data_IF_642859651122
#
_entry.id   IF_642859651122
#
_cell.length_a   1.000
_cell.length_b   1.000
_cell.length_c   1.000
_cell.angle_alpha   90.00
_cell.angle_beta   90.00
_cell.angle_gamma   90.00
#
_symmetry.space_group_name_H-M   'P 1'
#
loop_
_entity.id
_entity.type
_entity.pdbx_description
1 polymer ?
#
# COMPACT_ATOMS: atom_id res chain seq x y z
N UNK A 1 4.27 12.81 6.02
CA UNK A 1 3.26 13.35 7.40
C UNK A 1 3.81 14.57 8.33
N UNK A 2 3.60 15.72 8.06
CA UNK A 2 4.02 17.29 8.84
C UNK A 2 3.03 17.43 9.94
N UNK A 3 3.34 17.08 11.04
CA UNK A 3 2.92 17.22 12.77
C UNK A 3 1.39 18.14 12.54
N UNK A 4 0.45 18.38 12.36
CA UNK A 4 -0.63 18.62 12.72
C UNK A 4 -2.29 18.88 12.79
N UNK A 5 -1.95 16.74 13.35
CA UNK A 5 -2.97 16.46 14.28
C UNK A 5 -3.16 16.96 15.42
N UNK A 6 -4.23 17.85 15.81
CA UNK A 6 -4.61 18.47 17.47
C UNK A 6 -4.75 16.88 18.00
N UNK A 7 -3.97 16.41 18.33
CA UNK A 7 -4.27 14.85 19.56
C UNK A 7 -5.54 14.88 20.28
N UNK A 8 -5.21 16.18 21.54
CA UNK A 8 -6.42 16.45 22.76
C UNK A 8 -7.44 15.98 21.73
N UNK A 9 -8.21 17.34 20.92
CA UNK A 9 -9.61 17.68 20.36
C UNK A 9 -9.53 16.60 19.85
N UNK A 10 -8.45 15.59 19.11
CA UNK A 10 -9.22 13.86 18.76
C UNK A 10 -9.61 13.11 19.63
N UNK A 11 -9.13 13.32 20.98
CA UNK A 11 -8.82 12.28 21.78
C UNK A 11 -10.31 12.38 22.75
N UNK A 12 -11.04 14.46 22.69
CA UNK A 12 -12.03 14.68 23.62
C UNK A 12 -13.38 14.23 22.52
N UNK A 13 -13.49 14.28 21.77
CA UNK A 13 -14.72 14.41 20.72
C UNK A 13 -14.81 12.62 20.68
N UNK A 14 -13.43 11.40 21.02
CA UNK A 14 -13.99 10.16 20.85
C UNK A 14 -14.42 10.01 22.69
N UNK A 15 -14.09 10.72 23.61
CA UNK A 15 -14.15 10.19 25.08
C UNK A 15 -15.90 10.75 25.19
N UNK A 16 -16.57 11.42 24.53
CA UNK A 16 -17.91 11.40 24.05
C UNK A 16 -18.59 10.32 24.07
N UNK A 17 -18.24 9.28 23.27
CA UNK A 17 -18.70 8.19 22.59
C UNK A 17 -19.09 7.46 23.27
N UNK A 18 -20.68 7.05 23.74
CA UNK A 18 -20.55 6.26 24.83
C UNK A 18 -20.29 4.76 24.75
N UNK A 19 -19.53 3.46 25.91
CA UNK A 19 -19.61 2.49 25.49
C UNK A 19 -20.95 1.73 24.82
N UNK A 20 -20.48 0.71 24.48
CA UNK A 20 -20.79 -0.09 23.32
C UNK A 20 -21.41 -1.77 23.98
N UNK A 21 -22.87 -1.91 24.38
CA UNK A 21 -23.02 -3.49 24.74
C UNK A 21 -24.40 -4.18 23.47
N UNK A 22 -23.51 -5.18 23.07
CA UNK A 22 -24.42 -5.90 21.84
C UNK A 22 -24.54 -7.41 22.25
N UNK A 23 -24.16 -7.65 23.76
CA UNK A 23 -24.96 -8.95 23.71
C UNK A 23 -26.56 -8.87 23.76
N UNK A 24 -26.59 -10.13 23.28
CA UNK A 24 -28.20 -10.38 22.92
C UNK A 24 -29.03 -9.73 21.81
N UNK A 25 -27.81 -8.97 21.29
CA UNK A 25 -28.46 -8.84 19.84
C UNK A 25 -27.68 -8.93 18.37
N UNK A 26 -28.34 -9.04 17.61
CA UNK A 26 -28.60 -9.39 16.17
C UNK A 26 -27.18 -8.83 15.63
N UNK A 27 -26.62 -9.33 14.33
CA UNK A 27 -25.51 -9.14 13.73
C UNK A 27 -25.92 -7.79 12.96
N UNK A 28 -27.40 -7.16 12.74
CA UNK A 28 -27.39 -6.26 12.11
C UNK A 28 -27.04 -4.78 13.08
N UNK A 29 -27.39 -5.19 14.33
CA UNK A 29 -26.89 -3.71 14.91
C UNK A 29 -25.40 -4.08 15.27
N UNK A 30 -24.44 -5.39 14.99
CA UNK A 30 -23.31 -5.48 14.80
C UNK A 30 -22.27 -4.23 13.67
N UNK A 31 -23.21 -4.29 12.26
CA UNK A 31 -23.08 -3.90 11.71
C UNK A 31 -23.38 -2.44 11.53
N UNK A 32 -24.02 -1.74 12.39
CA UNK A 32 -24.45 -0.19 12.32
C UNK A 32 -23.67 0.25 13.36
N UNK A 33 -23.18 -0.38 14.40
CA UNK A 33 -22.24 -0.20 15.40
C UNK A 33 -20.96 0.11 14.51
N UNK A 34 -20.43 -0.59 14.11
CA UNK A 34 -19.09 -0.92 13.21
C UNK A 34 -19.64 0.34 12.25
N UNK A 35 -19.87 0.56 11.61
CA UNK A 35 -20.32 2.02 9.93
C UNK A 35 -20.55 3.62 11.16
N UNK A 36 -21.19 3.45 12.48
CA UNK A 36 -21.23 4.80 13.79
C UNK A 36 -19.22 4.79 13.69
N UNK A 37 -19.06 3.64 14.64
CA UNK A 37 -17.43 4.08 15.18
C UNK A 37 -16.69 4.59 13.73
N UNK A 38 -16.85 4.43 12.72
CA UNK A 38 -16.33 3.95 11.04
C UNK A 38 -16.28 6.23 11.07
N UNK A 39 -17.40 6.33 11.24
CA UNK A 39 -18.39 7.89 10.73
C UNK A 39 -17.25 9.02 11.82
N UNK A 40 -17.68 8.14 13.10
CA UNK A 40 -17.11 9.23 14.44
C UNK A 40 -15.48 9.36 14.30
N UNK A 41 -14.87 7.94 14.42
CA UNK A 41 -13.54 8.06 13.58
C UNK A 41 -13.40 9.08 12.35
N UNK A 42 -13.45 9.41 11.50
CA UNK A 42 -13.49 9.65 10.23
C UNK A 42 -13.75 11.22 10.65
N UNK A 43 -15.00 11.99 11.12
CA UNK A 43 -14.96 12.97 11.62
C UNK A 43 -14.47 13.94 12.74
N UNK A 44 -14.13 12.68 13.81
CA UNK A 44 -12.88 13.23 14.63
C UNK A 44 -11.33 13.60 13.91
N UNK A 45 -11.08 12.23 13.12
CA UNK A 45 -9.77 12.56 12.05
C UNK A 45 -10.23 14.21 11.52
N UNK A 46 -11.01 14.31 10.88
CA UNK A 46 -11.03 15.60 9.43
C UNK A 46 -10.97 16.72 10.69
N UNK A 47 -11.65 16.57 11.79
CA UNK A 47 -11.92 18.16 12.40
C UNK A 47 -10.39 18.14 13.45
N UNK A 48 -10.11 17.11 13.35
CA UNK A 48 -8.63 17.84 14.28
C UNK A 48 -7.39 17.89 13.43
N UNK A 49 -7.48 17.32 12.07
CA UNK A 49 -6.79 17.54 11.15
C UNK A 49 -7.17 18.61 10.02
N UNK A 50 -6.28 19.75 10.13
CA UNK A 50 -6.75 20.75 9.33
C UNK A 50 -6.06 20.26 7.84
N UNK A 51 -6.44 20.14 6.92
CA UNK A 51 -6.91 20.41 5.51
C UNK A 51 -5.58 21.57 4.99
N UNK A 52 -4.40 21.60 4.80
CA UNK A 52 -3.66 22.73 4.40
C UNK A 52 -3.61 22.35 3.62
N UNK A 53 -3.98 23.73 2.10
CA UNK A 53 -3.44 23.82 0.63
C UNK A 53 -2.43 23.46 0.64
N UNK A 54 -1.76 22.80 -0.28
CA UNK A 54 -0.76 22.49 -0.95
C UNK A 54 -0.07 23.98 -1.53
N UNK A 55 0.35 24.99 -1.09
CA UNK A 55 1.11 26.12 -1.80
C UNK A 55 2.12 25.94 -2.35
N UNK A 56 2.46 25.77 -3.61
CA UNK A 56 3.83 25.30 -4.28
C UNK A 56 4.37 26.76 -3.98
N UNK A 57 5.18 26.57 -2.76
CA UNK A 57 6.29 27.65 -2.45
C UNK A 57 7.40 27.71 -3.27
N UNK A 58 7.61 28.52 -3.70
CA UNK A 58 9.28 28.55 -4.29
C UNK A 58 10.33 29.10 -3.33
N UNK A 59 10.87 27.88 -3.19
CA UNK A 59 11.83 27.70 -2.07
C UNK A 59 13.23 28.72 -2.39
N UNK A 60 13.75 29.06 -3.49
CA UNK A 60 14.63 30.09 -3.99
C UNK A 60 14.68 30.79 -3.32
N UNK A 61 16.00 31.52 -2.21
CA UNK A 61 15.86 32.27 -1.33
C UNK A 61 16.74 33.53 -2.32
N UNK A 62 16.24 34.96 -2.26
CA UNK A 62 16.66 36.20 -3.14
C UNK A 62 17.21 36.80 -2.33
N UNK A 63 18.29 36.60 -2.74
CA UNK A 63 19.32 37.79 -2.54
C UNK A 63 18.66 39.50 -2.05
N UNK A 64 19.42 40.01 -1.34
CA UNK A 64 18.68 41.79 -1.07
C UNK A 64 19.32 42.19 -2.52
N UNK A 65 20.03 41.89 -3.37
CA UNK A 65 20.26 42.40 -4.79
C UNK A 65 19.69 42.42 -5.70
N UNK A 66 19.17 40.64 -6.11
CA UNK A 66 18.00 40.19 -6.68
C UNK A 66 16.82 41.39 -6.71
N UNK A 67 16.38 40.95 -5.08
CA UNK A 67 15.14 41.71 -4.87
C UNK A 67 14.77 43.52 -5.29
N UNK A 68 16.04 44.40 -4.81
CA UNK A 68 16.40 45.83 -5.44
C UNK A 68 16.39 45.89 -7.14
N UNK A 69 16.80 44.95 -7.73
CA UNK A 69 16.96 44.84 -9.00
C UNK A 69 15.52 44.48 -9.59
N UNK A 70 14.72 43.82 -9.56
CA UNK A 70 13.45 43.39 -9.47
C UNK A 70 12.68 44.62 -9.54
N UNK A 71 12.56 45.45 -8.64
CA UNK A 71 11.97 46.83 -7.96
C UNK A 71 12.84 47.82 -8.89
N UNK A 72 14.04 47.29 -9.40
CA UNK A 72 14.56 48.86 -10.44
C UNK A 72 13.62 48.72 -11.86
N UNK A 73 14.01 46.96 -12.20
CA UNK A 73 13.09 46.63 -13.61
C UNK A 73 11.94 47.10 -13.37
N UNK A 74 10.94 47.15 -12.42
CA UNK A 74 9.28 47.11 -12.44
C UNK A 74 9.46 48.39 -12.66
N UNK A 75 10.06 49.35 -12.18
CA UNK A 75 10.20 51.05 -12.41
C UNK A 75 10.51 51.23 -13.91
N UNK A 76 11.21 50.60 -14.48
CA UNK A 76 11.28 50.86 -15.94
C UNK A 76 10.71 50.73 -16.18
N UNK A 77 9.79 49.07 -16.45
CA UNK A 77 8.69 48.76 -17.57
C UNK A 77 7.51 49.46 -16.73
N UNK A 78 7.51 49.74 -15.38
CA UNK A 78 6.09 51.26 -15.43
C UNK A 78 6.76 52.80 -16.03
N UNK A 79 7.29 52.76 -16.37
CA UNK A 79 7.93 54.32 -16.85
C UNK A 79 7.98 53.96 -18.63
N UNK A 80 8.10 52.48 -19.11
CA UNK A 80 8.01 51.83 -20.36
C UNK A 80 6.54 52.19 -20.68
N UNK A 81 5.54 52.00 -19.72
CA UNK A 81 4.18 52.14 -20.47
C UNK A 81 3.73 53.49 -20.55
N UNK A 82 4.36 54.55 -19.58
CA UNK A 82 3.48 55.74 -18.97
C UNK A 82 4.13 56.67 -20.46
N UNK A 83 5.61 56.73 -20.70
CA UNK A 83 6.31 57.82 -21.46
C UNK A 83 6.92 57.11 -22.50
N UNK A 84 6.69 56.14 -22.99
CA UNK A 84 7.04 55.30 -24.50
C UNK A 84 8.21 54.59 -24.29
N UNK A 85 9.15 54.14 -25.04
CA UNK A 85 10.44 53.67 -25.73
C UNK A 85 11.15 54.48 -26.18
N UNK A 86 12.70 54.87 -25.11
CA UNK A 86 13.52 55.78 -25.39
C UNK A 86 14.68 54.86 -25.02
N UNK A 87 15.99 55.74 -26.27
CA UNK A 87 16.86 54.42 -26.09
C UNK A 87 17.92 54.51 -24.99
N UNK A 88 17.54 55.76 -24.23
CA UNK A 88 18.08 55.09 -22.33
C UNK A 88 17.61 54.03 -21.76
N UNK A 89 16.22 54.24 -22.13
CA UNK A 89 15.22 53.57 -21.06
C UNK A 89 15.63 51.56 -21.68
N UNK A 90 15.90 51.15 -22.76
CA UNK A 90 16.07 50.61 -23.61
C UNK A 90 17.11 49.65 -23.03
N UNK A 91 18.11 50.74 -22.74
CA UNK A 91 19.60 50.38 -22.18
C UNK A 91 19.49 49.83 -20.84
N UNK A 92 18.89 50.54 -19.99
CA UNK A 92 18.76 50.46 -18.53
C UNK A 92 17.53 48.93 -18.32
N UNK A 93 16.90 48.79 -18.89
CA UNK A 93 16.16 47.62 -18.90
C UNK A 93 16.98 46.52 -19.09
N UNK A 94 17.65 46.68 -19.89
CA UNK A 94 18.75 45.17 -20.84
C UNK A 94 19.74 45.05 -19.51
N UNK A 95 20.16 46.46 -19.19
CA UNK A 95 21.39 46.09 -18.28
C UNK A 95 21.13 45.96 -17.00
N UNK A 96 19.39 46.08 -16.51
CA UNK A 96 19.42 45.64 -15.43
C UNK A 96 18.85 43.99 -15.25
N UNK A 97 18.40 43.44 -16.75
CA UNK A 97 18.22 42.27 -16.77
C UNK A 97 18.71 41.28 -16.87
N UNK A 98 20.14 42.01 -17.43
CA UNK A 98 21.03 41.46 -17.48
C UNK A 98 22.08 40.86 -15.88
N UNK A 99 22.03 42.31 -15.32
CA UNK A 99 22.51 41.81 -13.91
C UNK A 99 21.35 41.10 -12.66
N UNK A 100 19.81 40.97 -13.23
CA UNK A 100 19.00 40.28 -12.41
C UNK A 100 19.47 38.34 -12.97
N UNK A 101 19.84 38.23 -14.12
CA UNK A 101 20.22 36.57 -14.87
C UNK A 101 21.86 36.71 -13.67
N UNK A 102 22.61 37.42 -13.90
CA UNK A 102 23.78 37.11 -12.69
C UNK A 102 23.62 36.94 -11.33
N UNK A 103 22.57 38.44 -11.07
CA UNK A 103 22.09 37.66 -9.37
C UNK A 103 21.22 35.99 -9.51
N UNK A 104 20.61 36.49 -10.25
CA UNK A 104 19.68 34.66 -9.87
C UNK A 104 20.66 33.46 -10.50
N UNK A 105 22.09 33.57 -10.53
CA UNK A 105 22.26 32.69 -11.00
C UNK A 105 23.04 32.15 -9.32
N UNK A 106 23.56 33.21 -8.98
CA UNK A 106 24.00 33.30 -7.34
C UNK A 106 23.25 32.97 -6.48
N UNK A 107 21.62 33.10 -6.99
CA UNK A 107 20.60 33.04 -5.89
C UNK A 107 20.53 31.10 -6.29
N UNK A 108 20.90 30.53 -7.65
CA UNK A 108 20.70 29.56 -7.61
C UNK A 108 21.95 28.34 -7.10
N UNK A 109 22.97 28.67 -7.44
CA UNK A 109 24.47 28.78 -6.77
C UNK A 109 24.29 27.93 -5.31
N UNK A 110 23.69 29.35 -4.63
CA UNK A 110 23.63 29.51 -2.95
C UNK A 110 22.57 28.32 -2.54
N UNK A 111 21.30 28.16 -3.27
CA UNK A 111 20.36 26.97 -3.18
C UNK A 111 20.74 25.77 -3.19
N UNK A 112 22.00 25.22 -4.28
CA UNK A 112 22.18 23.76 -4.46
C UNK A 112 23.29 23.52 -3.61
N UNK A 113 24.58 24.58 -3.55
CA UNK A 113 25.19 24.44 -2.28
C UNK A 113 24.25 24.03 -0.70
N UNK A 114 23.57 24.56 -0.61
CA UNK A 114 22.69 24.45 0.76
C UNK A 114 21.89 22.83 0.37
N UNK A 115 21.99 22.37 -0.75
CA UNK A 115 21.00 21.09 -0.66
C UNK A 115 22.16 20.09 -0.83
N UNK A 116 23.22 20.34 -1.61
CA UNK A 116 24.53 19.34 -1.38
C UNK A 116 24.87 18.87 0.14
N UNK A 117 25.09 19.96 0.69
CA UNK A 117 25.25 20.06 2.19
C UNK A 117 23.82 19.04 2.98
N UNK A 118 22.56 19.31 3.01
CA UNK A 118 21.79 18.60 3.52
C UNK A 118 21.73 17.08 2.78
N UNK A 119 22.26 16.90 1.52
CA UNK A 119 22.10 15.62 1.21
C UNK A 119 23.91 15.07 1.91
N UNK A 120 25.03 15.67 2.25
CA UNK A 120 25.79 15.16 3.03
C UNK A 120 25.21 14.60 4.35
N UNK A 121 24.54 15.75 5.21
CA UNK A 121 24.03 15.17 6.31
C UNK A 121 22.97 14.29 6.07
N UNK A 122 22.44 13.65 5.32
CA UNK A 122 21.90 12.76 5.08
C UNK A 122 22.41 11.24 4.45
N UNK A 123 23.10 11.26 4.44
CA UNK A 123 24.89 10.24 3.67
C UNK A 123 24.72 9.29 4.62
N UNK A 124 24.49 9.88 6.09
CA UNK A 124 24.35 9.20 7.14
C UNK A 124 23.24 7.78 7.50
N UNK A 125 22.74 8.38 6.28
CA UNK A 125 21.17 7.13 6.58
C UNK A 125 20.74 6.85 5.00
N UNK A 126 20.81 5.55 4.80
CA UNK A 126 20.59 5.17 3.04
C UNK A 126 18.97 5.86 2.52
N UNK A 127 18.10 5.62 3.86
CA UNK A 127 16.77 5.99 2.95
C UNK A 127 16.61 7.20 3.58
N UNK A 128 17.32 8.12 3.80
CA UNK A 128 17.54 9.44 4.10
C UNK A 128 18.02 10.10 2.73
N UNK A 129 19.11 9.51 2.40
CA UNK A 129 19.93 9.99 1.22
C UNK A 129 19.17 9.54 0.02
N UNK A 130 18.60 8.90 -0.27
CA UNK A 130 18.19 8.08 -1.75
C UNK A 130 16.80 9.27 -1.85
N UNK A 131 15.71 9.25 -0.45
CA UNK A 131 14.63 9.95 -0.44
C UNK A 131 15.02 11.78 -0.59
N UNK A 132 16.14 12.49 -0.40
CA UNK A 132 16.80 13.66 -1.03
C UNK A 132 17.09 13.95 -2.43
N UNK A 133 17.91 12.45 -2.56
CA UNK A 133 18.29 12.45 -3.94
C UNK A 133 17.03 12.07 -5.47
N UNK A 134 16.07 11.55 -4.64
CA UNK A 134 14.91 11.17 -5.76
C UNK A 134 14.01 12.27 -5.52
N UNK A 135 14.13 13.69 -4.83
CA UNK A 135 13.33 14.56 -4.44
C UNK A 135 13.82 15.99 -5.30
N UNK A 136 15.29 15.52 -5.29
CA UNK A 136 16.20 16.68 -6.19
C UNK A 136 16.23 16.32 -7.87
N UNK A 137 15.92 15.26 -7.75
CA UNK A 137 16.26 14.81 -9.49
C UNK A 137 15.00 14.91 -10.18
N UNK A 138 14.27 15.49 -9.27
CA UNK A 138 12.70 15.98 -10.31
C UNK A 138 11.99 14.83 -10.59
N UNK A 139 12.36 13.12 -10.32
CA UNK A 139 11.54 12.53 -10.41
C UNK A 139 9.54 12.80 -10.37
N UNK A 140 9.13 12.95 -11.37
CA UNK A 140 7.98 13.10 -11.44
C UNK A 140 7.37 12.28 -11.08
N UNK A 141 5.84 12.00 -10.50
CA UNK A 141 4.85 10.55 -10.54
C UNK A 141 4.91 10.18 -11.38
N UNK A 142 5.29 8.74 -11.87
CA UNK A 142 5.13 8.03 -12.72
C UNK A 142 3.52 7.98 -13.25
N UNK A 143 2.86 8.54 -14.09
CA UNK A 143 1.59 8.19 -14.08
C UNK A 143 1.96 7.15 -15.30
N UNK A 144 0.51 6.61 -14.87
CA UNK A 144 0.66 4.85 -15.40
C UNK A 144 -0.01 5.35 -17.86
N UNK A 145 1.26 4.32 -18.00
CA UNK A 145 0.88 4.93 -19.48
C UNK A 145 -0.33 4.45 -19.80
N UNK A 146 -0.97 4.96 -21.61
CA UNK A 146 -2.21 4.44 -22.39
C UNK A 146 -1.59 2.88 -22.16
N UNK A 147 -2.69 1.99 -21.85
CA UNK A 147 -2.57 0.14 -21.68
C UNK A 147 -3.13 -0.52 -22.85
N UNK A 148 -2.22 -0.88 -23.30
CA UNK A 148 -2.68 -1.75 -24.57
C UNK A 148 -3.32 -3.11 -24.62
N UNK A 149 -4.48 -3.48 -24.99
CA UNK A 149 -4.88 -4.92 -24.72
C UNK A 149 -5.60 -5.30 -25.99
N UNK A 150 -5.98 -6.67 -26.50
CA UNK A 150 -6.83 -7.25 -27.66
C UNK A 150 -7.76 -7.15 -27.23
N UNK A 151 -8.33 -6.69 -27.89
CA UNK A 151 -10.18 -7.42 -28.26
C UNK A 151 -10.34 -7.63 -29.41
N UNK A 152 -10.69 -9.64 -29.62
CA UNK A 152 -11.07 -10.06 -30.62
C UNK A 152 -10.00 -10.02 -31.77
N UNK A 153 -8.87 -9.63 -31.43
CA UNK A 153 -7.55 -9.61 -32.65
C UNK A 153 -7.42 -8.23 -32.74
N UNK A 154 -7.94 -7.64 -32.73
CA UNK A 154 -7.65 -5.84 -32.12
C UNK A 154 -7.32 -5.15 -31.45
N UNK A 155 -5.77 -4.65 -31.61
CA UNK A 155 -5.53 -4.06 -30.72
C UNK A 155 -5.73 -2.82 -30.20
N UNK A 156 -6.31 -2.62 -28.75
CA UNK A 156 -7.03 -1.14 -28.27
C UNK A 156 -5.95 -0.80 -27.37
N UNK A 157 -6.43 0.71 -27.33
CA UNK A 157 -5.63 1.50 -26.03
C UNK A 157 -6.58 1.80 -24.94
N UNK A 158 -6.59 2.09 -23.72
CA UNK A 158 -6.58 2.77 -22.70
C UNK A 158 -6.20 3.55 -22.22
N UNK A 159 -6.63 4.96 -22.49
CA UNK A 159 -5.86 6.33 -22.32
C UNK A 159 -6.82 6.80 -21.19
N UNK A 160 -7.88 6.64 -21.19
CA UNK A 160 -8.37 6.93 -19.66
C UNK A 160 -8.83 6.47 -18.34
N UNK A 161 -8.43 6.75 -17.85
CA UNK A 161 -8.80 6.53 -15.96
C UNK A 161 -9.55 5.28 -15.77
N UNK A 162 -10.84 5.70 -16.32
CA UNK A 162 -11.89 4.92 -16.48
C UNK A 162 -11.97 3.37 -17.37
N UNK A 163 -11.18 3.57 -18.27
CA UNK A 163 -10.80 2.96 -19.33
C UNK A 163 -9.60 1.82 -18.53
N UNK A 164 -8.86 2.39 -18.10
CA UNK A 164 -8.03 1.95 -17.31
C UNK A 164 -8.50 0.68 -16.02
N UNK A 165 -8.90 1.57 -15.39
CA UNK A 165 -9.87 0.83 -14.77
C UNK A 165 -11.01 -0.13 -14.95
N UNK A 166 -11.50 -0.24 -15.54
CA UNK A 166 -12.36 -1.58 -16.35
C UNK A 166 -11.60 -2.39 -17.09
N UNK A 167 -9.95 -2.17 -17.45
CA UNK A 167 -9.31 -3.16 -18.21
C UNK A 167 -8.65 -3.92 -16.75
N UNK A 168 -8.17 -3.17 -15.99
CA UNK A 168 -7.63 -4.02 -14.56
C UNK A 168 -8.76 -4.69 -14.04
N UNK A 169 -10.21 -4.29 -13.66
CA UNK A 169 -10.73 -4.64 -13.03
C UNK A 169 -11.23 -6.37 -13.79
N UNK A 170 -11.01 -6.33 -15.38
CA UNK A 170 -11.77 -7.62 -16.45
C UNK A 170 -10.70 -8.23 -16.03
N UNK A 171 -9.40 -8.09 -16.25
CA UNK A 171 -7.89 -8.97 -15.98
C UNK A 171 -7.75 -9.59 -14.39
N UNK A 172 -8.37 -8.56 -13.48
CA UNK A 172 -8.60 -9.77 -12.18
C UNK A 172 -9.32 -10.36 -12.02
N UNK A 173 -10.76 -10.22 -12.25
CA UNK A 173 -11.89 -10.96 -12.73
C UNK A 173 -11.50 -12.35 -13.59
N UNK A 174 -10.45 -12.29 -14.27
CA UNK A 174 -10.52 -13.41 -14.84
C UNK A 174 -9.17 -14.00 -14.13
N UNK A 175 -8.28 -13.31 -13.73
CA UNK A 175 -6.99 -13.95 -13.00
C UNK A 175 -7.48 -14.80 -11.98
N UNK A 176 -8.47 -14.98 -11.41
CA UNK A 176 -9.16 -15.23 -10.27
C UNK A 176 -10.06 -16.57 -10.42
N UNK A 177 -10.31 -16.87 -11.79
CA UNK A 177 -10.96 -18.02 -12.29
C UNK A 177 -9.76 -19.13 -12.73
N UNK A 178 -9.71 -20.21 -11.81
CA UNK A 178 -9.49 -21.79 -12.06
C UNK A 178 -10.07 -22.11 -13.54
N UNK A 179 -8.81 -22.72 -14.54
CA UNK A 179 -9.68 -23.57 -15.32
C UNK A 179 -9.94 -24.50 -15.13
N UNK A 180 -10.91 -25.44 -16.37
CA UNK A 180 -11.26 -26.16 -15.99
C UNK A 180 -9.85 -27.62 -16.20
N UNK A 181 -9.39 -27.58 -16.98
CA UNK A 181 -7.81 -28.27 -16.99
C UNK A 181 -6.58 -27.78 -16.24
N UNK A 182 -6.75 -26.61 -15.41
CA UNK A 182 -6.05 -26.61 -14.10
C UNK A 182 -6.22 -27.13 -13.00
N UNK A 183 -8.11 -27.39 -12.98
CA UNK A 183 -8.62 -28.14 -11.83
C UNK A 183 -8.35 -30.01 -12.24
N UNK A 184 -8.28 -29.96 -13.53
CA UNK A 184 -8.30 -31.35 -13.86
C UNK A 184 -7.11 -31.87 -12.46
N UNK A 185 -5.83 -31.32 -12.05
CA UNK A 185 -4.53 -31.81 -11.80
C UNK A 185 -5.26 -31.86 -10.28
N UNK A 186 -5.68 -31.37 -9.74
CA UNK A 186 -6.33 -30.98 -8.28
C UNK A 186 -6.38 -32.68 -7.73
N UNK A 187 -5.60 -32.55 -6.06
CA UNK A 187 -5.87 -34.32 -5.70
C UNK A 187 -7.40 -34.19 -5.20
N UNK A 188 -8.36 -35.02 -5.95
CA UNK A 188 -10.02 -35.16 -5.80
C UNK A 188 -9.89 -35.75 -4.30
N UNK A 189 -9.12 -36.39 -3.83
CA UNK A 189 -8.98 -37.67 -2.30
C UNK A 189 -8.76 -35.90 -1.56
N UNK A 190 -8.44 -35.15 -1.59
CA UNK A 190 -8.24 -33.76 -0.73
C UNK A 190 -9.07 -33.29 -0.67
N UNK A 191 -10.05 -33.34 -1.65
CA UNK A 191 -10.79 -32.07 -2.01
C UNK A 191 -12.17 -32.94 -1.56
N UNK A 192 -12.99 -33.95 -1.62
CA UNK A 192 -13.31 -34.90 -1.03
C UNK A 192 -13.64 -34.69 0.21
N UNK A 193 -12.13 -35.22 1.44
CA UNK A 193 -11.63 -35.07 2.42
C UNK A 193 -11.92 -33.52 3.17
N UNK A 194 -11.84 -32.65 2.37
CA UNK A 194 -12.26 -31.28 2.52
C UNK A 194 -13.54 -31.21 2.61
N UNK A 195 -14.32 -31.41 2.03
CA UNK A 195 -15.80 -31.23 1.48
C UNK A 195 -16.51 -32.42 2.74
N UNK A 196 -16.34 -33.24 2.86
CA UNK A 196 -16.62 -34.45 4.53
C UNK A 196 -16.17 -33.70 5.47
N UNK A 197 -15.78 -33.41 6.03
CA UNK A 197 -15.18 -32.33 7.19
C UNK A 197 -15.80 -31.36 7.29
N UNK A 198 -16.23 -30.21 5.99
CA UNK A 198 -17.38 -29.59 6.15
C UNK A 198 -18.55 -29.49 6.33
N UNK A 199 -19.03 -30.53 5.79
CA UNK A 199 -20.64 -31.10 5.81
C UNK A 199 -20.56 -31.30 7.37
N UNK A 200 -19.65 -32.49 7.70
CA UNK A 200 -19.76 -33.18 9.00
C UNK A 200 -19.90 -32.06 10.25
N UNK A 201 -19.44 -30.66 9.70
CA UNK A 201 -18.93 -29.83 10.77
C UNK A 201 -19.82 -28.15 10.36
N UNK A 202 -20.77 -28.82 9.52
CA UNK A 202 -21.62 -27.67 9.03
C UNK A 202 -22.39 -26.93 9.84
N UNK A 203 -22.63 -27.30 11.11
CA UNK A 203 -23.11 -26.23 12.44
C UNK A 203 -21.91 -25.48 13.67
N UNK A 204 -21.00 -26.06 13.12
CA UNK A 204 -19.78 -24.99 14.03
C UNK A 204 -19.41 -24.29 13.05
N UNK A 205 -19.80 -24.11 11.75
CA UNK A 205 -18.70 -23.02 10.84
C UNK A 205 -20.26 -21.74 10.48
N UNK A 206 -21.30 -22.33 10.62
CA UNK A 206 -22.30 -21.09 10.02
C UNK A 206 -22.36 -20.26 10.86
N UNK A 207 -22.55 -18.96 10.65
CA UNK A 207 -22.56 -17.63 11.24
C UNK A 207 -23.90 -17.36 12.38
N UNK A 208 -23.64 -16.89 13.45
CA UNK A 208 -24.59 -16.79 14.25
C UNK A 208 -24.90 -15.59 14.30
N UNK A 209 -26.69 -15.70 13.98
CA UNK A 209 -27.96 -14.65 13.80
C UNK A 209 -27.71 -13.17 15.40
N UNK A 210 -27.68 -13.92 16.52
CA UNK A 210 -27.65 -13.39 17.60
C UNK A 210 -26.25 -13.63 18.14
N UNK A 211 -26.14 -12.48 18.73
CA UNK A 211 -24.81 -11.97 19.28
C UNK A 211 -24.42 -12.78 20.86
N UNK A 212 -24.25 -13.74 21.08
CA UNK A 212 -24.10 -14.80 23.10
C UNK A 212 -22.41 -14.28 22.72
N UNK A 213 -22.37 -14.00 23.78
CA UNK A 213 -20.58 -13.51 24.62
C UNK A 213 -20.28 -14.50 25.58
N UNK A 214 -21.55 -15.02 26.35
CA UNK A 214 -21.35 -15.97 27.28
C UNK A 214 -20.82 -17.66 26.73
N UNK A 215 -21.13 -17.65 25.59
CA UNK A 215 -21.21 -18.96 24.71
C UNK A 215 -19.27 -19.14 24.32
N UNK A 216 -18.62 -18.00 24.00
CA UNK A 216 -17.09 -17.76 23.88
C UNK A 216 -16.43 -17.75 25.17
N UNK A 217 -16.97 -17.35 26.47
CA UNK A 217 -15.93 -17.62 27.42
C UNK A 217 -15.10 -18.90 27.44
N UNK A 218 -13.88 -18.36 27.92
CA UNK A 218 -13.43 -20.05 28.61
C UNK A 218 -13.95 -20.07 30.05
N UNK A 219 -13.41 -21.52 30.62
CA UNK A 219 -13.45 -21.84 32.02
C UNK A 219 -13.19 -20.55 33.13
N UNK A 220 -12.27 -19.64 32.67
CA UNK A 220 -11.88 -18.64 33.55
C UNK A 220 -13.02 -17.59 32.93
N UNK A 221 -14.06 -17.56 32.78
CA UNK A 221 -14.68 -16.79 32.30
C UNK A 221 -14.44 -15.42 31.53
N UNK A 222 -13.51 -15.80 30.54
CA UNK A 222 -12.39 -14.90 29.92
C UNK A 222 -13.28 -14.80 28.56
N UNK A 223 -13.74 -13.60 28.14
CA UNK A 223 -13.61 -13.33 26.80
C UNK A 223 -12.30 -13.83 25.72
N UNK A 224 -12.20 -14.38 24.62
CA UNK A 224 -10.98 -14.30 23.76
C UNK A 224 -10.25 -13.06 23.39
N UNK A 225 -10.70 -11.68 23.09
CA UNK A 225 -10.12 -10.88 23.25
C UNK A 225 -10.30 -9.21 24.83
N UNK A 226 -8.71 -8.64 25.04
CA UNK A 226 -9.35 -7.93 26.23
C UNK A 226 -8.88 -6.59 25.59
N UNK A 227 -8.72 -5.68 26.07
CA UNK A 227 -8.57 -4.38 25.71
C UNK A 227 -6.75 -4.85 25.69
N UNK A 228 -6.13 -5.55 26.56
CA UNK A 228 -4.48 -5.18 26.58
C UNK A 228 -4.09 -5.43 25.14
N UNK A 229 -5.04 -6.73 24.97
CA UNK A 229 -4.88 -7.30 23.49
C UNK A 229 -4.83 -6.16 22.32
N UNK A 230 -6.04 -5.59 22.22
CA UNK A 230 -6.03 -4.36 21.85
C UNK A 230 -4.84 -3.25 21.38
N UNK A 231 -4.70 -2.80 22.83
CA UNK A 231 -3.21 -2.19 22.59
C UNK A 231 -1.89 -2.34 22.12
N UNK A 232 -1.80 -3.96 22.40
CA UNK A 232 -0.43 -4.58 22.18
C UNK A 232 -0.82 -4.85 20.75
N UNK A 233 -1.74 -5.07 20.19
CA UNK A 233 -1.33 -5.43 18.52
C UNK A 233 -1.68 -3.88 17.75
N UNK A 234 -2.48 -2.98 18.73
CA UNK A 234 -1.80 -1.47 18.27
C UNK A 234 -0.43 -1.44 18.32
N UNK A 235 -0.13 -1.52 19.37
CA UNK A 235 1.80 -1.20 19.25
C UNK A 235 2.70 -2.03 18.24
N UNK A 236 2.13 -3.04 18.03
CA UNK A 236 3.29 -3.99 16.89
C UNK A 236 2.90 -3.78 15.48
N UNK A 237 1.61 -3.17 15.29
CA UNK A 237 1.23 -2.86 13.58
C UNK A 237 2.63 -1.76 13.10
N UNK A 238 2.52 -1.69 12.03
CA UNK A 238 3.76 -0.94 10.97
C UNK A 238 2.81 0.10 10.73
N UNK A 239 3.30 1.70 10.71
CA UNK A 239 2.83 2.34 10.12
C UNK A 239 2.99 2.44 8.60
N UNK A 240 1.80 2.21 7.74
CA UNK A 240 1.28 1.67 6.23
C UNK A 240 0.63 2.73 5.80
N UNK A 241 0.50 3.00 4.32
CA UNK A 241 -0.81 3.46 3.73
C UNK A 241 -2.12 3.16 4.01
N UNK A 242 -3.32 3.85 4.01
CA UNK A 242 -4.38 3.78 4.79
C UNK A 242 -5.16 3.40 3.58
N UNK A 243 -6.35 2.42 4.13
CA UNK A 243 -7.12 2.18 3.24
C UNK A 243 -8.51 3.52 2.70
N UNK A 244 -9.32 2.57 2.28
CA UNK A 244 -10.51 3.97 2.08
C UNK A 244 -11.01 5.02 2.80
N UNK A 245 -10.72 4.59 3.80
CA UNK A 245 -11.55 5.38 5.60
C UNK A 245 -9.87 6.67 5.04
N UNK A 246 -8.83 6.58 5.43
CA UNK A 246 -8.24 7.19 5.51
C UNK A 246 -7.38 7.19 6.98
N UNK A 247 -7.75 6.38 7.42
CA UNK A 247 -7.19 6.50 9.49
C UNK A 247 -5.67 5.06 8.84
N UNK A 248 -4.77 5.89 9.61
CA UNK A 248 -3.21 5.25 9.72
C UNK A 248 -3.10 4.90 11.09
N UNK A 249 -2.27 4.28 11.42
CA UNK A 249 -1.67 3.73 13.04
C UNK A 249 -1.90 5.04 13.82
N UNK A 250 -1.19 6.18 13.59
CA UNK A 250 -1.13 7.01 14.93
C UNK A 250 -2.60 7.14 15.20
N UNK A 251 -3.89 7.33 14.35
CA UNK A 251 -5.20 7.58 15.15
C UNK A 251 -5.82 6.54 16.11
N UNK A 252 -4.79 5.53 15.53
CA UNK A 252 -5.68 4.54 16.67
C UNK A 252 -4.58 4.07 17.59
N UNK A 253 -3.00 4.59 17.60
CA UNK A 253 -2.39 4.73 18.97
C UNK A 253 -2.83 6.14 19.72
N UNK A 254 -3.70 6.62 19.40
CA UNK A 254 -3.98 7.94 19.88
C UNK A 254 -5.47 7.90 20.82
N UNK A 255 -6.09 6.75 20.41
CA UNK A 255 -7.17 6.10 20.92
C UNK A 255 -7.75 6.58 22.50
N UNK A 256 -8.85 7.00 22.95
CA UNK A 256 -9.03 7.18 24.19
C UNK A 256 -9.62 5.83 25.14
N UNK A 257 -9.82 5.19 26.29
CA UNK A 257 -9.86 3.83 26.68
C UNK A 257 -11.18 3.31 26.51
N UNK A 258 -12.39 3.99 26.57
CA UNK A 258 -13.72 4.01 26.24
C UNK A 258 -13.51 3.34 24.60
N UNK A 259 -13.06 4.22 23.42
CA UNK A 259 -13.00 3.63 22.10
C UNK A 259 -12.30 2.11 22.04
N UNK A 260 -11.40 2.09 22.77
CA UNK A 260 -10.52 0.80 22.85
C UNK A 260 -11.65 -0.12 23.52
N UNK A 261 -12.06 -0.15 24.35
CA UNK A 261 -13.09 -1.11 24.70
C UNK A 261 -14.22 -1.64 23.95
N UNK A 262 -14.52 -0.37 23.31
CA UNK A 262 -15.27 -0.30 22.06
C UNK A 262 -15.26 -1.31 21.11
N UNK A 263 -13.84 -1.24 20.56
CA UNK A 263 -13.52 -1.94 19.57
C UNK A 263 -13.32 -3.22 19.99
N UNK A 264 -12.83 -3.78 21.11
CA UNK A 264 -12.44 -5.06 22.08
C UNK A 264 -14.00 -5.32 22.27
N UNK A 265 -14.76 -4.42 22.61
CA UNK A 265 -15.89 -6.01 22.29
C UNK A 265 -16.83 -5.92 21.23
N UNK A 266 -16.55 -4.64 20.29
CA UNK A 266 -16.89 -5.35 18.75
C UNK A 266 -16.43 -6.38 18.20
N UNK A 267 -14.88 -6.55 18.62
CA UNK A 267 -14.40 -7.82 17.82
C UNK A 267 -14.60 -9.32 18.71
N UNK A 268 -14.96 -9.19 19.99
CA UNK A 268 -15.44 -10.26 20.49
C UNK A 268 -17.29 -10.52 19.71
N UNK A 269 -17.60 -9.44 19.62
CA UNK A 269 -18.80 -10.16 19.00
C UNK A 269 -18.64 -10.69 17.47
N UNK A 270 -17.77 -9.97 16.66
CA UNK A 270 -17.16 -10.72 15.75
C UNK A 270 -16.73 -12.35 15.58
N UNK A 271 -16.25 -12.31 17.25
CA UNK A 271 -15.66 -13.57 17.11
C UNK A 271 -17.03 -14.93 17.07
N UNK A 272 -18.06 -14.21 18.42
CA UNK A 272 -18.78 -15.11 19.03
C UNK A 272 -19.83 -15.37 17.46
N UNK A 273 -20.06 -14.49 16.52
CA UNK A 273 -20.84 -14.57 15.40
C UNK A 273 -20.23 -15.46 14.03
N UNK A 274 -19.00 -15.67 14.14
CA UNK A 274 -17.91 -15.74 12.64
C UNK A 274 -17.89 -15.13 11.87
N UNK A 275 -18.16 -13.79 12.43
CA UNK A 275 -18.86 -12.53 11.01
C UNK A 275 -17.69 -11.48 10.67
N UNK A 276 -17.43 -11.49 9.55
CA UNK A 276 -15.83 -10.76 9.01
C UNK A 276 -16.64 -9.33 8.52
N UNK A 277 -17.05 -8.16 9.11
CA UNK A 277 -17.72 -7.35 8.29
C UNK A 277 -17.71 -6.68 7.24
N UNK A 278 -18.26 -6.25 6.01
CA UNK A 278 -18.38 -5.83 4.98
C UNK A 278 -17.25 -4.60 5.00
N UNK A 279 -17.08 -3.72 5.74
CA UNK A 279 -16.40 -2.60 6.15
C UNK A 279 -14.52 -3.01 6.28
N UNK A 280 -14.47 -4.15 6.55
CA UNK A 280 -12.97 -5.04 6.64
C UNK A 280 -12.31 -5.64 5.07
N UNK A 281 -13.75 -6.41 4.23
CA UNK A 281 -13.20 -6.74 2.92
C UNK A 281 -13.13 -5.42 2.05
N UNK A 282 -13.61 -4.16 2.07
CA UNK A 282 -13.46 -2.87 0.99
C UNK A 282 -11.64 -2.78 1.11
N UNK A 283 -11.57 -2.68 -0.42
CA UNK A 283 -9.89 -2.69 -0.16
C UNK A 283 -9.88 -0.90 -1.43
N UNK A 284 -9.38 0.03 -1.17
CA UNK A 284 -8.43 0.67 -2.56
C UNK A 284 -7.42 -0.17 -3.04
N UNK A 285 -7.77 -0.33 -4.35
CA UNK A 285 -6.75 -1.04 -5.08
C UNK A 285 -5.62 -0.07 -5.91
N UNK A 286 -4.42 0.05 -5.90
CA UNK A 286 -3.01 0.53 -6.64
C UNK A 286 -2.55 -0.64 -7.50
N UNK A 287 -2.73 -0.17 -8.41
CA UNK A 287 -1.68 -0.73 -9.29
C UNK A 287 -0.36 -0.12 -9.39
N UNK A 288 0.99 -1.74 -9.07
CA UNK A 288 2.07 -1.22 -8.92
C UNK A 288 2.88 -1.65 -9.62
N UNK A 289 3.61 -0.96 -10.74
CA UNK A 289 4.75 -1.67 -11.85
C UNK A 289 5.35 -2.71 -11.23
N UNK A 290 5.66 -3.97 -11.70
CA UNK A 290 6.67 -5.28 -11.36
C UNK A 290 8.46 -4.92 -11.74
N UNK A 291 8.37 -3.61 -12.32
CA UNK A 291 9.57 -2.88 -12.63
C UNK A 291 9.63 -1.55 -12.53
N UNK A 292 10.94 -0.84 -12.29
CA UNK A 292 10.94 0.63 -12.01
C UNK A 292 10.50 1.49 -12.62
N UNK A 293 10.26 0.87 -13.92
CA UNK A 293 9.28 1.48 -15.12
C UNK A 293 7.80 1.34 -15.01
N UNK A 294 6.85 2.05 -15.53
CA UNK A 294 5.61 1.75 -16.20
C UNK A 294 5.84 1.41 -17.44
N UNK A 295 4.77 -0.24 -17.59
CA UNK A 295 4.52 -0.67 -18.98
C UNK A 295 3.06 -0.26 -19.24
N UNK A 296 2.88 -0.13 -20.93
CA UNK A 296 1.97 -0.01 -21.46
C UNK A 296 1.16 -1.42 -20.99
N UNK A 297 1.91 -2.49 -20.90
CA UNK A 297 0.97 -4.30 -20.75
C UNK A 297 0.83 -3.56 -19.03
N UNK A 298 -0.68 -4.45 -19.18
CA UNK A 298 -1.41 -4.48 -18.12
C UNK A 298 -0.88 -5.26 -16.79
N UNK A 299 -0.47 -6.80 -17.71
CA UNK A 299 -0.04 -7.79 -16.70
C UNK A 299 1.47 -7.57 -16.16
N UNK A 300 1.94 -6.58 -16.64
CA UNK A 300 3.23 -6.02 -15.81
C UNK A 300 2.92 -5.36 -14.19
N UNK A 301 1.74 -5.02 -14.06
CA UNK A 301 1.50 -4.49 -12.75
C UNK A 301 1.06 -5.14 -11.80
N UNK A 302 1.33 -5.56 -10.51
CA UNK A 302 0.98 -6.07 -9.17
C UNK A 302 -0.10 -5.04 -8.81
N UNK A 303 -1.44 -5.50 -8.46
CA UNK A 303 -2.16 -4.97 -7.47
C UNK A 303 -2.09 -4.77 -6.13
N UNK A 304 -2.14 -3.86 -5.45
CA UNK A 304 -1.71 -3.94 -3.93
C UNK A 304 -3.68 -3.18 -3.04
N UNK A 305 -3.76 -4.33 -2.48
CA UNK A 305 -4.98 -3.82 -1.79
C UNK A 305 -4.71 -3.27 -0.21
N UNK A 306 -4.98 -1.53 -0.37
CA UNK A 306 -5.56 -1.06 0.84
C UNK A 306 -6.58 -0.99 1.31
N UNK A 307 -6.55 -2.03 1.97
CA UNK A 307 -7.65 -2.93 2.95
C UNK A 307 -7.58 -1.66 4.23
N UNK A 308 -8.69 -1.42 4.59
CA UNK A 308 -9.21 -0.66 6.52
C UNK A 308 -7.86 -1.35 7.44
N UNK A 309 -7.30 -0.69 7.92
CA UNK A 309 -7.07 -1.06 9.04
C UNK A 309 -7.24 -1.81 10.76
N UNK A 310 -8.47 -1.23 10.75
CA UNK A 310 -9.34 -1.99 11.43
C UNK A 310 -9.82 -3.74 11.11
N UNK A 311 -9.76 -3.73 9.61
CA UNK A 311 -9.92 -5.23 9.12
C UNK A 311 -8.68 -5.93 9.40
N UNK A 312 -7.49 -5.43 9.23
CA UNK A 312 -6.01 -5.58 8.99
C UNK A 312 -5.68 -5.81 11.13
N UNK A 313 -6.30 -5.32 11.54
CA UNK A 313 -6.27 -5.26 13.47
C UNK A 313 -7.02 -6.76 14.26
N UNK A 314 -8.11 -6.82 13.25
CA UNK A 314 -8.86 -7.81 13.76
C UNK A 314 -8.11 -9.31 13.16
N UNK A 315 -7.85 -8.98 11.45
CA UNK A 315 -7.22 -10.43 11.16
C UNK A 315 -5.75 -10.71 11.68
N UNK A 316 -4.92 -9.60 12.63
CA UNK A 316 -3.73 -9.81 13.19
C UNK A 316 -3.97 -10.59 14.83
N UNK A 317 -5.39 -9.96 15.07
CA UNK A 317 -5.63 -10.64 16.35
C UNK A 317 -5.97 -11.94 16.27
N UNK A 318 -6.63 -12.71 15.17
CA UNK A 318 -6.90 -13.59 15.55
C UNK A 318 -5.61 -14.62 14.49
N UNK A 319 -4.83 -14.18 13.59
CA UNK A 319 -3.88 -14.76 13.52
C UNK A 319 -2.37 -14.85 14.39
N UNK A 320 -2.96 -13.89 15.80
CA UNK A 320 -1.84 -13.95 16.29
C UNK A 320 -2.50 -15.57 17.50
N UNK A 321 -3.71 -15.04 17.88
CA UNK A 321 -4.02 -16.47 18.33
C UNK A 321 -4.42 -18.04 18.03
N UNK A 322 -4.48 -17.93 16.65
CA UNK A 322 -4.33 -19.39 15.92
C UNK A 322 -2.51 -19.44 15.68
N UNK A 323 -1.73 -18.63 15.58
CA UNK A 323 -0.33 -19.01 15.48
C UNK A 323 0.01 -19.72 17.09
N UNK A 324 -0.72 -19.28 17.71
CA UNK A 324 -0.06 -19.78 19.33
C UNK A 324 -0.63 -20.95 19.43
N UNK A 325 -2.07 -21.47 19.06
CA UNK A 325 -2.38 -22.49 19.28
C UNK A 325 -1.67 -23.78 17.79
N UNK A 326 -1.11 -23.88 17.10
CA UNK A 326 -0.52 -24.34 16.18
C UNK A 326 0.47 -24.52 16.93
N UNK A 327 1.34 -23.79 17.10
CA UNK A 327 2.67 -23.92 17.64
C UNK A 327 2.50 -24.49 19.33
N UNK A 328 1.78 -24.90 20.00
CA UNK A 328 1.47 -25.38 21.31
C UNK A 328 1.04 -27.26 20.83
N UNK A 329 0.39 -26.82 19.63
CA UNK A 329 -0.40 -28.23 19.39
C UNK A 329 0.95 -29.06 17.93
N UNK A 330 2.06 -28.29 17.88
CA UNK A 330 2.95 -28.83 16.78
C UNK A 330 2.18 -29.34 15.46
N UNK A 331 1.53 -28.84 14.91
CA UNK A 331 0.84 -28.85 13.54
C UNK A 331 1.53 -28.91 12.43
N UNK A 332 1.94 -27.18 12.51
CA UNK A 332 3.20 -27.11 11.56
C UNK A 332 3.89 -28.01 11.37
N UNK A 333 3.69 -28.60 10.43
CA UNK A 333 5.33 -29.15 9.56
C UNK A 333 6.64 -28.46 9.55
N UNK A 334 7.74 -29.33 9.64
CA UNK A 334 8.78 -28.32 9.57
C UNK A 334 9.69 -28.10 8.45
N UNK A 335 8.75 -28.30 6.82
CA UNK A 335 9.68 -27.80 6.07
C UNK A 335 8.37 -26.83 5.46
N UNK A 336 7.38 -26.21 6.39
CA UNK A 336 7.02 -25.12 5.99
C UNK A 336 7.47 -23.72 6.45
N UNK A 337 8.44 -22.93 5.74
CA UNK A 337 9.50 -22.05 6.16
C UNK A 337 8.39 -20.88 5.72
N UNK A 338 7.90 -20.48 4.71
CA UNK A 338 6.96 -19.26 4.52
C UNK A 338 6.31 -18.91 5.51
N UNK A 339 6.32 -17.20 5.92
CA UNK A 339 5.71 -16.74 6.88
C UNK A 339 5.69 -16.98 7.84
N UNK A 340 6.57 -17.87 8.33
CA UNK A 340 6.98 -18.56 10.17
C UNK A 340 7.23 -17.53 11.35
N UNK A 341 7.14 -16.69 12.19
CA UNK A 341 8.10 -16.25 13.38
C UNK A 341 9.56 -17.07 13.39
N UNK A 342 10.67 -16.32 13.41
CA UNK A 342 11.96 -16.67 12.97
C UNK A 342 12.63 -17.47 11.91
N UNK A 343 11.77 -17.78 11.13
CA UNK A 343 12.33 -18.54 9.93
C UNK A 343 12.45 -17.59 8.86
N UNK A 344 13.49 -16.95 8.23
CA UNK A 344 13.55 -15.80 7.43
C UNK A 344 13.48 -16.70 6.20
N UNK A 345 12.32 -16.28 5.07
CA UNK A 345 12.67 -17.15 3.53
C UNK A 345 14.15 -17.30 3.55
N UNK A 346 14.46 -19.26 3.41
CA UNK A 346 15.77 -19.16 3.32
C UNK A 346 16.70 -18.57 2.26
N UNK A 347 17.68 -17.25 2.46
CA UNK A 347 18.72 -16.94 1.79
C UNK A 347 18.47 -17.94 0.43
N UNK A 348 18.56 -17.50 -0.74
CA UNK A 348 19.11 -18.42 -1.89
C UNK A 348 20.08 -18.53 -1.27
N UNK A 349 20.69 -19.75 -0.96
CA UNK A 349 22.12 -20.02 -0.22
C UNK A 349 22.51 -21.60 -1.53
N UNK A 350 23.24 -21.23 -2.29
CA UNK A 350 23.88 -22.57 -3.36
C UNK A 350 24.15 -23.92 -2.29
N UNK A 351 24.60 -23.45 -1.08
CA UNK A 351 24.33 -24.77 -0.05
C UNK A 351 23.77 -25.77 -0.47
N UNK A 352 22.29 -24.67 0.20
CA UNK A 352 21.10 -25.58 -0.19
C UNK A 352 20.78 -26.48 -1.39
N UNK A 353 21.10 -25.92 -2.14
CA UNK A 353 20.67 -26.83 -3.82
C UNK A 353 21.64 -27.87 -3.90
N UNK A 354 22.43 -27.90 -3.10
CA UNK A 354 23.54 -29.71 -3.15
C UNK A 354 22.82 -30.39 -2.65
N UNK A 355 21.81 -30.86 -1.13
CA UNK A 355 21.23 -31.49 -0.67
C UNK A 355 19.52 -32.15 -1.38
N UNK A 356 19.12 -30.89 -2.49
CA UNK A 356 17.84 -31.38 -3.25
C UNK A 356 18.16 -32.55 -4.04
N UNK A 357 19.22 -32.58 -5.00
CA UNK A 357 19.50 -33.23 -5.81
C UNK A 357 18.82 -34.82 -5.63
N UNK A 358 19.16 -35.40 -4.79
CA UNK A 358 19.48 -36.73 -4.57
C UNK A 358 17.95 -37.39 -4.64
N UNK A 359 16.59 -36.73 -3.68
CA UNK A 359 15.75 -37.06 -3.94
C UNK A 359 14.73 -37.03 -5.00
N UNK A 360 15.37 -36.13 -6.24
CA UNK A 360 14.54 -35.80 -6.80
C UNK A 360 14.67 -37.14 -8.38
N UNK A 361 15.67 -37.55 -8.21
CA UNK A 361 15.87 -39.11 -9.28
C UNK A 361 14.91 -40.28 -8.80
N UNK A 362 14.68 -40.37 -7.64
CA UNK A 362 13.70 -41.41 -7.22
C UNK A 362 12.21 -40.90 -7.46
N UNK A 363 11.83 -40.40 -7.95
CA UNK A 363 10.26 -39.32 -7.85
C UNK A 363 10.14 -38.33 -8.97
N UNK A 364 11.13 -38.55 -10.03
CA UNK A 364 10.93 -37.74 -11.55
C UNK A 364 10.38 -38.79 -12.43
N UNK A 365 9.95 -39.94 -12.16
CA UNK A 365 9.26 -40.73 -13.28
C UNK A 365 7.48 -40.26 -13.38
N UNK A 366 7.14 -39.06 -12.40
CA UNK A 366 5.58 -39.22 -12.41
C UNK A 366 5.28 -37.71 -12.37
N UNK A 367 5.82 -36.25 -12.43
CA UNK A 367 5.48 -35.08 -13.01
C UNK A 367 5.72 -34.50 -13.83
N UNK A 368 4.81 -34.15 -14.77
CA UNK A 368 5.01 -32.87 -15.97
C UNK A 368 4.99 -32.13 -16.07
N UNK A 369 5.73 -31.56 -16.78
CA UNK A 369 6.00 -30.09 -17.18
C UNK A 369 5.32 -29.20 -17.47
N UNK A 370 4.61 -28.87 -17.02
CA UNK A 370 3.63 -27.60 -16.74
C UNK A 370 3.86 -26.20 -16.23
N UNK A 371 4.63 -25.10 -16.87
CA UNK A 371 4.93 -23.80 -16.40
C UNK A 371 6.17 -22.83 -16.61
N UNK A 372 6.58 -22.82 -18.01
CA UNK A 372 6.96 -21.81 -18.63
C UNK A 372 7.08 -22.57 -20.57
N UNK A 373 5.79 -21.46 -20.72
CA UNK A 373 5.49 -21.35 -21.91
C UNK A 373 6.82 -20.13 -22.32
N UNK A 374 8.09 -20.73 -22.45
CA UNK A 374 9.18 -19.67 -23.25
C UNK A 374 8.85 -20.54 -24.54
N UNK A 375 8.35 -19.91 -25.87
CA UNK A 375 8.56 -20.99 -27.03
C UNK A 375 10.30 -20.66 -27.01
N UNK A 376 10.62 -21.75 -27.22
CA UNK A 376 12.66 -22.41 -27.71
C UNK A 376 12.18 -22.26 -29.77
N UNK A 377 12.76 -20.58 -29.75
CA UNK A 377 13.02 -20.14 -30.93
C UNK A 377 14.52 -21.19 -31.23
N UNK A 378 14.64 -21.74 -31.97
CA UNK A 378 15.86 -22.41 -32.31
C UNK A 378 16.71 -21.36 -32.93
N UNK A 379 18.07 -21.03 -32.19
CA UNK A 379 19.32 -20.48 -32.78
C UNK A 379 19.68 -21.41 -33.38
N UNK A 380 19.58 -20.85 -34.66
CA UNK A 380 20.26 -20.92 -36.28
C UNK A 380 21.62 -20.40 -36.38
N UNK A 381 22.50 -21.69 -35.79
CA UNK A 381 24.16 -21.05 -35.84
C UNK A 381 24.21 -20.34 -37.39
N UNK A 382 25.07 -19.49 -37.08
CA UNK A 382 25.67 -18.89 -38.61
C UNK A 382 26.60 -19.60 -39.44
N UNK A 383 25.94 -20.15 -40.49
CA UNK A 383 26.76 -20.97 -41.21
C UNK A 383 28.03 -20.60 -42.33
N UNK A 384 29.40 -21.07 -41.79
CA UNK A 384 30.19 -20.77 -43.12
C UNK A 384 30.18 -20.73 -44.27
N UNK A 385 30.63 -19.58 -44.95
CA UNK A 385 30.97 -19.48 -46.20
C UNK A 385 31.51 -20.40 -47.03
N UNK A 386 30.87 -20.85 -48.24
CA UNK A 386 31.35 -21.53 -49.21
C UNK A 386 32.11 -20.65 -50.44
N UNK A 387 33.43 -20.45 -50.89
CA UNK A 387 34.66 -19.91 -51.97
C UNK A 387 33.49 -20.61 -53.00
N UNK A 388 34.24 -19.88 -54.46
CA UNK A 388 34.47 -20.26 -55.29
C UNK A 388 32.62 -19.64 -55.99
N UNK A 389 33.52 -18.78 -56.89
CA UNK A 389 34.30 -18.74 -58.38
C UNK A 389 33.39 -18.66 -59.94
N UNK A 390 32.91 -17.82 -60.43
CA UNK A 390 33.15 -17.69 -61.86
C UNK A 390 32.89 -16.66 -62.65
#
# INVERSE_FOLDING_TARGET
>A
MKKNTNWEEYKRRLEEIPEINLDGRNILDLHNEFSKLFTDLADAKNTSTPIKAFTKKNNLKTTTKFKRLTKILDRYHHALMTNGLTNHLSIAIRNTQLMLIQEGNVCKEEWWQAQIEKVELAAKCNIKFWKRINHLSGRQKTHVPPLKYDLNGTEQTAKTDEEKENLFTNILRQACRISPEENTNYCQDNERRVKEELQNKTQEITTEWIINLDEIRDNSNRLPFSNLDILNTIKSLKNRAPGPTGLRKPFFSNLPPNIISNICHLFNCCYATGIYPNHFKTAEIIMIPKNTAPSANPEKYRPISLLNIMGKFFAKLLNNMLIKQFERNHTLKDSQHGFRKKEEPLPYSPTYMKEYPEKRVQTAEHWSPWSLGMSKKPLTKPGTRPSHSS
#
